data_IF_867950212975
#
_entry.id   IF_867950212975
#
_cell.length_a   1.000
_cell.length_b   1.000
_cell.length_c   1.000
_cell.angle_alpha   90.00
_cell.angle_beta   90.00
_cell.angle_gamma   90.00
#
_symmetry.space_group_name_H-M   'P 1'
#
loop_
_entity.id
_entity.type
_entity.pdbx_description
1 polymer ?
#
# COMPACT_ATOMS: atom_id res chain seq x y z
N UNK A 1 70.13 -45.76 9.27
CA UNK A 1 69.47 -45.50 8.09
C UNK A 1 67.91 -45.31 8.14
N UNK A 2 67.56 -43.82 8.35
CA UNK A 2 65.77 -43.05 8.85
C UNK A 2 65.84 -42.83 7.34
N UNK A 3 64.56 -43.76 6.98
CA UNK A 3 63.38 -43.44 6.12
C UNK A 3 62.81 -42.31 6.60
N UNK A 4 61.98 -41.17 6.13
CA UNK A 4 61.18 -40.45 6.21
C UNK A 4 60.45 -40.96 5.37
N UNK A 5 59.23 -41.23 5.47
CA UNK A 5 58.05 -41.41 4.94
C UNK A 5 57.06 -39.94 5.15
N UNK A 6 57.02 -39.21 3.79
CA UNK A 6 56.12 -38.04 3.74
C UNK A 6 54.92 -38.73 3.56
N UNK A 7 54.14 -38.41 4.06
CA UNK A 7 52.35 -38.87 3.93
C UNK A 7 51.48 -36.86 3.53
N UNK A 8 51.62 -37.00 2.31
CA UNK A 8 50.89 -35.59 2.22
C UNK A 8 49.56 -35.46 2.37
N UNK A 9 48.95 -34.51 2.82
CA UNK A 9 47.60 -33.75 3.26
C UNK A 9 46.60 -33.44 2.38
N UNK A 10 46.14 -34.69 1.33
CA UNK A 10 45.02 -33.74 0.32
C UNK A 10 44.15 -32.91 1.21
N UNK A 11 43.75 -32.03 0.91
CA UNK A 11 42.45 -31.17 0.80
C UNK A 11 41.81 -30.77 0.14
N UNK A 12 40.82 -31.73 -0.07
CA UNK A 12 39.61 -31.76 -0.77
C UNK A 12 38.59 -30.75 0.02
N UNK A 13 39.12 -29.20 -0.59
CA UNK A 13 38.06 -28.62 -0.35
C UNK A 13 36.86 -28.48 -1.61
N UNK A 14 35.81 -29.16 -1.26
CA UNK A 14 34.52 -29.68 -2.11
C UNK A 14 34.29 -27.78 -1.91
N UNK A 15 34.13 -26.98 -3.49
CA UNK A 15 33.54 -25.73 -3.93
C UNK A 15 32.31 -26.29 -4.19
N UNK A 16 31.35 -26.23 -3.05
CA UNK A 16 29.88 -25.91 -3.61
C UNK A 16 29.37 -24.57 -4.30
N UNK A 17 29.49 -24.66 -5.42
CA UNK A 17 29.10 -23.38 -6.66
C UNK A 17 27.54 -23.65 -6.25
N UNK A 18 26.91 -23.04 -5.19
CA UNK A 18 25.63 -22.68 -5.11
C UNK A 18 25.67 -21.51 -6.14
N UNK A 19 25.03 -22.05 -6.96
CA UNK A 19 24.40 -21.25 -8.01
C UNK A 19 23.00 -20.47 -7.47
N UNK A 20 23.10 -19.68 -6.45
CA UNK A 20 22.16 -18.78 -5.69
C UNK A 20 21.59 -17.93 -7.33
N UNK A 21 20.56 -18.01 -7.71
CA UNK A 21 20.24 -16.66 -8.57
C UNK A 21 19.45 -16.29 -7.35
N UNK A 22 20.25 -14.75 -7.39
CA UNK A 22 20.18 -13.70 -6.41
C UNK A 22 18.47 -13.65 -7.31
N UNK A 23 17.33 -14.04 -6.78
CA UNK A 23 16.10 -13.32 -6.60
C UNK A 23 15.73 -12.17 -5.45
N UNK A 24 15.88 -11.49 -6.51
CA UNK A 24 15.17 -9.50 -5.56
C UNK A 24 13.97 -10.52 -4.82
N UNK A 25 13.79 -9.78 -3.36
CA UNK A 25 12.89 -10.08 -2.54
C UNK A 25 12.03 -9.21 -2.65
N UNK A 26 10.49 -10.32 -2.47
CA UNK A 26 9.74 -9.61 -2.67
C UNK A 26 8.77 -9.25 -2.24
N UNK A 27 7.33 -7.97 -2.39
CA UNK A 27 6.87 -7.83 -1.20
C UNK A 27 5.01 -8.21 -1.88
N UNK A 28 3.99 -9.05 -1.04
CA UNK A 28 2.53 -8.81 -1.55
C UNK A 28 2.19 -7.52 -1.21
N UNK A 29 1.37 -6.92 -2.46
CA UNK A 29 0.39 -5.50 -2.00
C UNK A 29 -0.33 -5.91 -1.17
N UNK A 30 -0.60 -4.72 -0.58
CA UNK A 30 -1.42 -4.90 1.16
C UNK A 30 -2.83 -4.51 0.39
N UNK A 31 -4.19 -4.87 1.10
CA UNK A 31 -5.59 -4.91 0.98
C UNK A 31 -6.29 -4.85 2.33
N UNK A 32 -7.15 -4.98 1.93
CA UNK A 32 -8.21 -5.06 3.09
C UNK A 32 -9.46 -5.95 3.17
N UNK A 33 -10.28 -6.72 3.85
CA UNK A 33 -10.96 -7.74 3.94
C UNK A 33 -11.87 -7.32 3.56
N UNK A 34 -12.30 -6.43 2.72
CA UNK A 34 -14.23 -5.97 2.02
C UNK A 34 -13.79 -7.40 1.19
N UNK A 35 -15.12 -8.38 1.24
CA UNK A 35 -15.05 -9.14 -0.13
C UNK A 35 -16.17 -8.50 -1.02
N UNK A 36 -15.56 -9.32 -2.19
CA UNK A 36 -16.40 -8.99 -3.62
C UNK A 36 -17.90 -8.92 -3.61
N UNK A 37 -18.44 -9.98 -2.67
CA UNK A 37 -19.81 -10.05 -1.98
C UNK A 37 -20.12 -8.77 -1.46
N UNK A 38 -19.26 -7.85 -0.61
CA UNK A 38 -19.84 -6.80 -0.14
C UNK A 38 -19.88 -5.44 -0.94
N UNK A 39 -18.50 -5.60 -2.13
CA UNK A 39 -18.65 -4.91 -3.24
C UNK A 39 -20.21 -4.82 -4.14
N UNK A 40 -20.57 -6.19 -3.87
CA UNK A 40 -22.05 -6.29 -5.01
C UNK A 40 -23.07 -6.52 -4.36
N UNK A 41 -23.33 -7.16 -3.01
CA UNK A 41 -24.69 -7.32 -2.72
C UNK A 41 -25.13 -5.71 -2.01
N UNK A 42 -24.03 -4.27 -2.28
CA UNK A 42 -24.67 -3.36 -2.07
C UNK A 42 -25.00 -3.13 -3.86
N UNK A 43 -25.99 -3.29 -4.45
CA UNK A 43 -26.92 -2.71 -5.44
C UNK A 43 -27.03 -1.36 -5.12
N UNK A 44 -27.07 -0.79 -3.99
CA UNK A 44 -27.99 0.67 -3.42
C UNK A 44 -26.55 1.20 -2.66
N UNK A 45 -24.62 0.14 -2.45
CA UNK A 45 -23.90 1.31 -2.37
C UNK A 45 -23.90 2.47 -2.39
N UNK A 46 -23.36 3.22 -2.07
CA UNK A 46 -23.31 4.90 -2.42
C UNK A 46 -22.16 4.70 -3.13
N UNK A 47 -22.19 5.32 -4.80
CA UNK A 47 -20.87 4.80 -5.61
C UNK A 47 -21.26 6.14 -5.96
N UNK A 48 -19.71 7.23 -6.07
CA UNK A 48 -19.30 8.37 -7.14
C UNK A 48 -18.38 7.79 -8.39
N UNK A 49 -18.90 7.61 -9.45
CA UNK A 49 -18.15 6.93 -10.25
C UNK A 49 -17.81 5.67 -10.38
N UNK A 50 -16.31 4.81 -10.02
CA UNK A 50 -15.83 3.99 -9.80
C UNK A 50 -15.31 3.76 -8.13
N UNK A 51 -16.16 5.12 -7.54
CA UNK A 51 -15.85 4.52 -6.23
C UNK A 51 -16.43 4.68 -5.43
N UNK A 52 -16.55 3.29 -4.71
CA UNK A 52 -17.51 2.60 -3.67
C UNK A 52 -17.18 3.09 -2.38
N UNK A 53 -17.84 3.44 -1.20
CA UNK A 53 -17.72 4.07 0.17
C UNK A 53 -18.38 3.30 1.05
N UNK A 54 -16.99 3.32 2.12
CA UNK A 54 -17.80 2.41 3.46
C UNK A 54 -17.40 3.50 4.50
N UNK A 55 -18.04 3.32 5.50
CA UNK A 55 -17.87 4.50 6.81
C UNK A 55 -18.04 3.38 8.03
N UNK A 56 -17.21 4.00 8.90
CA UNK A 56 -17.89 3.75 10.50
C UNK A 56 -18.03 4.45 11.49
N UNK A 57 -18.66 4.46 12.02
CA UNK A 57 -18.94 5.82 12.71
C UNK A 57 -18.81 5.55 13.74
N UNK A 58 -18.08 4.12 14.75
CA UNK A 58 -17.37 3.95 15.99
C UNK A 58 -16.16 4.30 15.88
N UNK A 59 -15.47 4.39 15.08
CA UNK A 59 -14.59 4.39 14.66
C UNK A 59 -14.11 5.71 13.75
N UNK A 60 -15.29 6.74 13.52
CA UNK A 60 -15.11 7.43 12.60
C UNK A 60 -14.23 7.63 11.43
N UNK A 61 -14.07 6.38 10.74
CA UNK A 61 -13.34 6.46 9.58
C UNK A 61 -14.21 6.26 8.20
N UNK A 62 -13.35 6.54 7.63
CA UNK A 62 -13.98 5.78 6.06
C UNK A 62 -12.94 5.19 5.05
N UNK A 63 -12.98 4.20 4.29
CA UNK A 63 -12.78 3.34 3.52
C UNK A 63 -12.92 3.44 1.94
N UNK A 64 -12.26 4.09 0.97
CA UNK A 64 -12.89 4.34 -0.52
C UNK A 64 -12.22 2.96 -1.24
N UNK A 65 -12.95 2.19 -2.19
CA UNK A 65 -12.01 1.53 -3.26
C UNK A 65 -12.29 2.11 -4.64
N UNK A 66 -11.38 2.59 -5.73
CA UNK A 66 -11.57 3.16 -6.92
C UNK A 66 -11.19 1.89 -7.29
N UNK A 67 -12.51 1.30 -8.14
CA UNK A 67 -12.71 -0.43 -9.11
C UNK A 67 -12.17 -0.25 -10.40
N UNK A 68 -11.26 -1.26 -10.57
CA UNK A 68 -11.18 -1.59 -12.05
C UNK A 68 -12.63 -2.75 -12.77
N UNK A 69 -12.43 -2.95 -13.50
CA UNK A 69 -13.07 -4.33 -14.67
C UNK A 69 -12.72 -5.38 -13.41
N UNK A 70 -14.08 -6.25 -13.36
CA UNK A 70 -14.34 -7.38 -12.48
C UNK A 70 -13.54 -7.32 -10.87
N UNK A 71 -13.93 -6.14 -10.56
CA UNK A 71 -13.96 -5.50 -9.08
C UNK A 71 -12.44 -5.29 -8.52
N UNK A 72 -11.85 -5.89 -9.72
CA UNK A 72 -10.18 -5.22 -9.24
C UNK A 72 -10.26 -4.03 -8.24
N UNK A 73 -9.17 -3.73 -7.24
CA UNK A 73 -9.14 -2.57 -6.16
C UNK A 73 -7.90 -2.06 -7.00
N UNK A 74 -7.90 -0.88 -7.48
CA UNK A 74 -7.23 0.03 -8.62
C UNK A 74 -6.01 0.66 -7.19
N UNK A 75 -7.17 1.30 -6.47
CA UNK A 75 -6.89 2.44 -5.77
C UNK A 75 -7.61 2.07 -4.30
N UNK A 76 -6.78 2.37 -2.93
CA UNK A 76 -7.83 2.26 -1.64
C UNK A 76 -7.31 3.60 -0.86
N UNK A 77 -8.39 3.91 -0.55
CA UNK A 77 -7.97 5.02 0.69
C UNK A 77 -8.70 4.73 2.57
N UNK A 78 -7.86 5.28 2.96
CA UNK A 78 -8.34 4.77 4.81
C UNK A 78 -7.91 6.35 5.09
N UNK A 79 -9.19 6.90 6.11
CA UNK A 79 -8.85 8.21 6.62
C UNK A 79 -9.44 8.50 7.63
N UNK A 80 -9.24 8.99 8.71
CA UNK A 80 -10.68 9.54 9.54
C UNK A 80 -11.52 10.88 8.86
N UNK A 81 -12.47 10.33 9.56
CA UNK A 81 -13.74 11.44 8.80
C UNK A 81 -13.64 12.72 9.10
N UNK A 82 -13.08 13.00 10.02
CA UNK A 82 -12.59 14.86 10.95
C UNK A 82 -11.06 15.36 10.33
N UNK A 83 -10.49 14.30 9.74
CA UNK A 83 -9.07 14.46 9.41
C UNK A 83 -9.00 13.92 8.04
N UNK A 84 -9.41 14.63 7.09
CA UNK A 84 -9.58 14.36 5.40
C UNK A 84 -8.11 15.36 5.11
N UNK A 85 -6.88 14.06 4.63
CA UNK A 85 -5.49 14.45 4.02
C UNK A 85 -5.82 15.41 2.85
N UNK A 86 -5.37 16.71 2.52
CA UNK A 86 -5.76 17.31 1.66
C UNK A 86 -5.21 17.25 0.32
N UNK A 87 -4.09 16.45 0.24
CA UNK A 87 -4.11 15.36 -0.63
C UNK A 87 -5.56 14.55 -1.34
N UNK A 88 -6.02 13.70 -0.51
CA UNK A 88 -6.88 13.33 -1.15
C UNK A 88 -8.09 14.16 -1.77
N UNK A 89 -8.00 15.34 -1.51
CA UNK A 89 -9.04 16.52 -2.01
C UNK A 89 -8.59 16.67 -3.20
N UNK A 90 -6.99 16.88 -3.44
CA UNK A 90 -6.49 16.87 -4.54
C UNK A 90 -6.39 15.67 -5.32
N UNK A 91 -6.66 14.78 -5.47
CA UNK A 91 -6.72 13.81 -5.86
C UNK A 91 -7.21 13.56 -7.19
N UNK A 92 -6.57 13.27 -8.05
CA UNK A 92 -7.13 13.39 -9.80
C UNK A 92 -8.83 13.33 -9.95
N UNK A 93 -8.98 12.35 -9.51
CA UNK A 93 -11.01 11.81 -9.76
C UNK A 93 -11.03 12.90 -8.92
N UNK A 94 -11.03 13.26 -7.95
CA UNK A 94 -12.20 14.12 -7.26
C UNK A 94 -11.88 15.56 -7.50
N UNK A 95 -11.02 15.72 -7.94
CA UNK A 95 -10.32 17.35 -8.50
C UNK A 95 -10.61 17.70 -9.49
N UNK A 96 -11.18 16.72 -10.63
CA UNK A 96 -11.42 16.98 -11.82
C UNK A 96 -12.55 16.68 -11.97
N UNK A 97 -13.73 15.75 -11.10
CA UNK A 97 -14.92 16.00 -10.89
C UNK A 97 -15.35 16.85 -9.92
N UNK A 98 -14.64 17.58 -9.52
CA UNK A 98 -15.42 19.27 -8.69
C UNK A 98 -14.35 20.19 -8.10
N UNK A 99 -14.57 21.00 -9.67
CA UNK A 99 -13.64 22.36 -9.75
C UNK A 99 -14.43 23.03 -9.25
N UNK A 100 -14.40 23.14 -7.72
CA UNK A 100 -15.74 23.43 -7.05
C UNK A 100 -14.33 24.29 -5.38
N UNK A 101 -15.01 25.60 -5.31
CA UNK A 101 -14.11 26.12 -3.76
C UNK A 101 -14.47 25.57 -2.74
N UNK A 102 -15.44 24.44 -2.88
CA UNK A 102 -15.73 23.66 -1.24
C UNK A 102 -15.88 21.80 -1.57
N UNK A 103 -14.78 21.85 -1.96
CA UNK A 103 -14.27 20.75 -2.38
C UNK A 103 -14.41 19.41 -0.72
N UNK A 104 -14.46 20.07 0.41
CA UNK A 104 -14.51 19.85 1.87
C UNK A 104 -15.88 19.01 1.87
N UNK A 105 -16.60 19.80 1.68
CA UNK A 105 -18.26 20.09 1.98
C UNK A 105 -18.84 18.79 1.05
N UNK A 106 -18.61 18.97 -0.51
CA UNK A 106 -18.85 18.04 -1.47
C UNK A 106 -17.93 16.46 -0.43
N UNK A 107 -16.97 16.23 -0.50
CA UNK A 107 -16.47 15.24 0.62
C UNK A 107 -17.17 14.82 1.45
N UNK A 108 -17.59 15.71 2.66
CA UNK A 108 -18.32 15.30 3.69
C UNK A 108 -19.92 14.78 3.34
N UNK A 109 -20.49 15.20 1.88
CA UNK A 109 -21.67 14.71 1.72
C UNK A 109 -20.98 13.05 1.48
N UNK A 110 -20.11 12.96 0.52
CA UNK A 110 -20.06 11.17 0.23
C UNK A 110 -19.65 10.71 1.61
N UNK A 111 -19.06 10.86 2.66
CA UNK A 111 -18.95 10.35 4.32
C UNK A 111 -20.29 9.68 4.43
N UNK A 112 -21.28 11.21 4.47
CA UNK A 112 -22.48 10.90 4.61
C UNK A 112 -23.56 9.75 4.45
N UNK A 113 -23.09 9.56 2.86
CA UNK A 113 -24.13 8.96 2.25
C UNK A 113 -23.06 7.31 2.22
N UNK A 114 -22.15 7.30 2.77
CA UNK A 114 -21.39 5.94 2.37
C UNK A 114 -21.73 4.99 3.04
N UNK A 115 -21.36 3.89 3.26
CA UNK A 115 -22.24 2.54 2.95
C UNK A 115 -21.64 2.09 4.75
N UNK A 116 -22.47 1.59 6.18
CA UNK A 116 -22.21 1.31 6.97
C UNK A 116 -21.52 0.28 7.05
N UNK A 117 -20.05 -0.51 7.93
CA UNK A 117 -19.97 -1.33 7.70
C UNK A 117 -18.59 -2.17 8.44
N UNK A 118 -18.90 -2.93 9.15
CA UNK A 118 -18.48 -3.77 10.54
C UNK A 118 -17.16 -3.21 10.84
N UNK A 119 -16.45 -2.76 11.96
CA UNK A 119 -14.71 -2.20 12.51
C UNK A 119 -13.96 -2.99 11.91
N UNK A 120 -13.99 -4.16 11.67
CA UNK A 120 -13.23 -5.22 11.50
C UNK A 120 -12.53 -5.02 9.66
N UNK A 121 -13.20 -4.45 8.87
CA UNK A 121 -12.70 -3.64 7.58
C UNK A 121 -11.90 -2.86 7.49
N UNK A 122 -11.63 -2.59 8.90
CA UNK A 122 -10.64 -1.10 8.71
C UNK A 122 -8.72 -1.18 9.27
N UNK A 123 -9.07 -2.59 9.28
CA UNK A 123 -7.58 -3.31 9.43
C UNK A 123 -7.17 -3.56 8.46
N UNK A 124 -5.81 -3.45 7.68
CA UNK A 124 -5.12 -3.95 6.51
C UNK A 124 -5.06 -5.54 6.35
N UNK A 125 -4.76 -6.40 5.34
CA UNK A 125 -4.15 -7.86 5.93
C UNK A 125 -3.41 -7.69 6.73
N UNK A 126 -2.25 -6.87 6.24
CA UNK A 126 -0.86 -6.47 6.60
C UNK A 126 -1.06 -6.14 8.34
N UNK A 127 -2.42 -5.76 8.70
CA UNK A 127 -2.48 -4.97 10.31
C UNK A 127 -2.12 -3.80 10.52
N UNK A 128 -2.61 -3.03 9.27
CA UNK A 128 -1.95 -1.24 9.64
C UNK A 128 -3.86 -0.95 9.77
N UNK A 129 -3.64 0.32 11.10
CA UNK A 129 -5.07 0.46 11.92
C UNK A 129 -4.57 2.13 11.58
N UNK A 130 -5.39 2.64 11.75
CA UNK A 130 -5.30 4.52 11.87
C UNK A 130 -5.35 4.12 13.50
N UNK A 131 -3.96 5.73 13.87
CA UNK A 131 -4.01 5.59 14.91
C UNK A 131 -2.62 5.48 15.23
N UNK A 132 -2.03 3.84 14.47
CA UNK A 132 -0.54 3.69 14.31
C UNK A 132 0.45 4.53 14.59
N UNK A 133 1.34 4.48 15.43
CA UNK A 133 2.68 5.31 15.38
C UNK A 133 3.49 5.07 13.67
N UNK A 134 4.08 6.20 13.67
CA UNK A 134 5.25 6.08 12.53
C UNK A 134 6.09 4.96 12.35
N UNK A 135 6.46 5.04 13.62
CA UNK A 135 7.55 4.01 13.87
C UNK A 135 6.77 2.91 13.49
N UNK A 136 5.78 2.31 13.78
CA UNK A 136 5.04 1.04 13.64
C UNK A 136 4.77 0.60 12.05
N UNK A 137 4.54 1.91 11.45
CA UNK A 137 4.37 1.95 9.67
C UNK A 137 5.92 1.87 9.00
N UNK A 138 6.74 2.45 9.32
CA UNK A 138 8.27 2.00 9.31
C UNK A 138 8.78 0.87 9.35
N UNK A 139 8.13 -0.03 10.59
CA UNK A 139 8.57 -1.31 10.48
C UNK A 139 7.71 -2.24 9.85
N UNK A 140 6.80 -1.82 8.96
CA UNK A 140 6.18 -2.67 7.80
C UNK A 140 6.18 -2.45 6.99
N UNK A 141 6.79 -0.94 6.48
CA UNK A 141 7.50 -0.84 5.51
C UNK A 141 8.98 -0.13 5.40
N UNK A 142 10.56 -0.85 6.09
CA UNK A 142 11.46 -0.82 6.23
C UNK A 142 11.91 0.29 5.37
N UNK A 143 11.75 0.43 4.32
CA UNK A 143 12.80 1.03 3.04
C UNK A 143 12.15 2.38 3.23
N UNK A 144 13.54 2.94 2.50
CA UNK A 144 13.74 4.49 2.41
C UNK A 144 12.10 5.21 1.63
N UNK A 145 11.22 6.13 1.60
CA UNK A 145 10.25 6.38 1.30
C UNK A 145 11.12 7.15 0.02
N UNK A 146 10.48 7.15 -1.10
CA UNK A 146 10.20 7.61 -2.42
C UNK A 146 10.48 9.09 -2.18
N UNK A 147 9.39 9.82 -1.56
CA UNK A 147 9.02 10.90 -1.52
C UNK A 147 8.65 11.04 0.21
N UNK A 148 9.27 12.34 0.73
CA UNK A 148 8.66 12.42 2.07
C UNK A 148 8.30 14.12 1.78
N UNK A 149 7.14 14.82 2.14
CA UNK A 149 6.76 16.01 2.42
C UNK A 149 5.83 16.60 3.49
N UNK A 150 5.63 17.51 3.92
CA UNK A 150 4.89 18.34 4.93
C UNK A 150 4.04 19.52 4.43
N UNK A 151 2.53 19.08 4.80
CA UNK A 151 1.55 20.60 4.64
C UNK A 151 0.34 20.62 5.64
N UNK A 152 0.55 21.80 6.22
CA UNK A 152 -0.41 22.22 7.35
C UNK A 152 -0.18 21.10 8.47
N UNK A 153 0.92 20.98 9.06
CA UNK A 153 1.04 19.34 9.96
C UNK A 153 0.81 18.07 10.12
N UNK A 154 0.61 18.41 8.37
CA UNK A 154 0.76 16.33 8.06
C UNK A 154 1.59 16.36 7.60
N UNK A 155 2.58 15.31 7.62
CA UNK A 155 3.79 14.74 6.96
C UNK A 155 3.15 13.35 6.36
N UNK A 156 3.37 13.55 4.65
CA UNK A 156 2.91 12.52 3.80
C UNK A 156 4.43 11.55 3.49
N UNK A 157 4.68 10.27 3.40
CA UNK A 157 5.23 9.17 3.01
C UNK A 157 4.96 8.52 2.31
N UNK A 158 5.60 8.59 0.78
CA UNK A 158 5.38 7.83 -0.32
C UNK A 158 6.43 6.37 -0.55
N UNK A 159 5.91 5.03 -0.88
CA UNK A 159 6.97 4.32 -1.03
C UNK A 159 6.05 3.82 -2.68
N UNK A 160 6.67 3.23 -3.87
CA UNK A 160 6.96 2.96 -5.01
C UNK A 160 7.62 2.01 -4.90
N UNK A 161 6.93 0.70 -5.58
CA UNK A 161 7.36 -0.13 -6.12
C UNK A 161 7.21 -0.95 -6.93
N UNK A 162 8.19 -1.16 -7.64
CA UNK A 162 8.27 -1.57 -8.85
C UNK A 162 7.77 -3.45 -9.14
N UNK A 163 6.69 -3.29 -10.10
CA UNK A 163 6.31 -5.24 -10.52
C UNK A 163 7.13 -6.12 -10.80
N UNK A 164 6.89 -7.51 -10.40
CA UNK A 164 7.54 -8.22 -10.68
C UNK A 164 7.05 -8.97 -11.76
N UNK A 165 5.97 -8.51 -12.76
CA UNK A 165 5.36 -9.15 -14.46
C UNK A 165 6.43 -8.08 -14.71
N UNK A 166 6.85 -7.12 -14.86
CA UNK A 166 7.37 -6.14 -15.76
C UNK A 166 8.78 -6.24 -15.70
N UNK A 167 9.25 -6.93 -14.55
CA UNK A 167 10.69 -7.30 -14.53
C UNK A 167 11.62 -7.51 -16.04
N UNK A 168 11.05 -8.04 -16.34
CA UNK A 168 11.83 -8.71 -17.85
C UNK A 168 11.72 -7.78 -18.68
N UNK A 169 11.28 -6.43 -18.84
CA UNK A 169 10.78 -5.58 -19.79
C UNK A 169 11.98 -4.36 -19.56
N UNK A 170 12.78 -4.17 -18.53
CA UNK A 170 14.25 -3.60 -18.30
C UNK A 170 14.18 -3.81 -16.70
N UNK A 171 15.73 -4.27 -16.48
CA UNK A 171 15.76 -4.06 -14.63
C UNK A 171 16.19 -2.69 -14.93
N UNK A 172 15.55 -1.45 -14.87
CA UNK A 172 16.49 -0.55 -14.05
C UNK A 172 16.19 -0.31 -12.56
N UNK A 173 17.11 -1.16 -11.92
CA UNK A 173 17.49 -1.39 -10.73
C UNK A 173 17.40 -0.11 -10.17
N UNK A 174 16.49 0.28 -9.67
CA UNK A 174 16.65 2.18 -8.90
C UNK A 174 15.65 1.67 -7.35
N UNK A 175 15.95 0.80 -6.79
CA UNK A 175 15.38 0.64 -5.57
C UNK A 175 16.47 -0.44 -4.99
N UNK A 176 17.04 -0.81 -3.46
CA UNK A 176 17.11 -1.25 -2.98
C UNK A 176 15.56 -2.15 -2.19
N UNK A 177 14.86 -1.59 -2.48
CA UNK A 177 12.98 -2.36 -2.61
C UNK A 177 12.77 -3.50 -3.31
N UNK A 178 11.84 -4.68 -2.56
CA UNK A 178 11.48 -5.58 -3.31
C UNK A 178 10.49 -5.24 -3.76
N UNK A 179 11.01 -6.27 -5.22
CA UNK A 179 9.30 -6.50 -6.11
C UNK A 179 8.15 -6.41 -5.52
N UNK A 180 7.25 -5.56 -6.10
CA UNK A 180 5.69 -5.96 -6.02
C UNK A 180 5.04 -7.25 -6.58
N UNK A 181 4.55 -8.46 -6.25
CA UNK A 181 4.19 -9.57 -6.31
C UNK A 181 3.28 -9.54 -7.05
N UNK A 182 2.94 -10.57 -8.11
CA UNK A 182 1.76 -10.62 -8.82
C UNK A 182 1.19 -8.89 -9.34
N UNK A 183 2.01 -8.06 -9.77
CA UNK A 183 1.81 -6.84 -9.71
C UNK A 183 2.88 -6.16 -10.78
N UNK A 184 2.00 -4.97 -11.87
CA UNK A 184 2.78 -4.12 -12.74
C UNK A 184 3.17 -2.95 -11.95
N UNK A 185 2.81 -2.39 -10.09
CA UNK A 185 3.80 -1.50 -9.47
C UNK A 185 2.87 -1.61 -8.54
N UNK A 186 3.21 -1.33 -7.16
CA UNK A 186 2.45 -1.16 -6.18
C UNK A 186 2.97 -0.06 -5.39
N UNK A 187 2.23 1.10 -4.64
CA UNK A 187 1.93 2.45 -4.27
C UNK A 187 1.50 2.23 -2.82
N UNK A 188 1.97 2.81 -1.49
CA UNK A 188 1.92 2.80 -0.67
C UNK A 188 2.14 4.68 -0.20
N UNK A 189 1.01 4.88 -0.02
CA UNK A 189 1.11 6.36 0.70
C UNK A 189 0.80 6.26 2.27
N UNK A 190 1.45 7.19 3.39
CA UNK A 190 0.85 7.14 4.56
C UNK A 190 1.24 8.76 4.91
N UNK A 191 -0.23 9.46 5.65
CA UNK A 191 -0.31 10.13 6.35
C UNK A 191 0.07 10.51 7.78
N UNK A 192 0.72 11.07 7.99
CA UNK A 192 1.10 11.20 9.81
C UNK A 192 0.79 12.84 9.84
N UNK A 193 -0.23 12.81 11.41
CA UNK A 193 0.09 13.75 12.38
C UNK A 193 -0.19 13.25 13.33
N UNK A 194 1.07 14.95 14.05
CA UNK A 194 1.71 14.15 15.55
C UNK A 194 1.96 13.10 15.50
N UNK A 195 3.01 11.92 14.73
CA UNK A 195 3.09 10.86 14.97
C UNK A 195 2.44 9.80 14.66
N UNK A 196 1.21 10.25 14.29
CA UNK A 196 0.38 9.46 14.08
C UNK A 196 -0.58 8.78 12.65
N UNK A 197 -0.63 7.55 12.42
CA UNK A 197 -1.08 7.79 11.05
C UNK A 197 -2.45 7.76 11.14
N UNK A 198 -3.13 9.07 10.25
CA UNK A 198 -4.74 10.12 9.93
C UNK A 198 -5.34 9.60 8.90
N UNK A 199 -4.27 8.82 7.70
CA UNK A 199 -4.49 8.37 6.77
C UNK A 199 -3.62 7.56 5.72
N UNK A 200 -3.96 6.79 4.68
CA UNK A 200 -3.17 6.02 4.12
C UNK A 200 -3.84 5.97 2.57
N UNK A 201 -3.11 5.64 1.43
CA UNK A 201 -3.42 5.10 0.12
C UNK A 201 -2.70 3.91 -0.42
N UNK A 202 -3.30 3.12 -0.64
CA UNK A 202 -2.63 1.81 -1.65
C UNK A 202 -2.75 1.77 -3.33
N UNK A 203 -2.26 1.92 -4.07
CA UNK A 203 -2.42 1.65 -5.19
C UNK A 203 -2.28 0.04 -5.71
N UNK A 204 -2.29 -0.70 -6.35
CA UNK A 204 -1.87 -1.71 -6.52
C UNK A 204 -2.26 -1.75 -8.23
N UNK A 205 -1.60 -1.98 -9.16
CA UNK A 205 -1.71 -1.86 -10.43
C UNK A 205 -1.39 -3.62 -10.84
N UNK A 206 -2.45 -4.21 -11.69
CA UNK A 206 -2.52 -5.52 -11.83
C UNK A 206 -3.25 -5.90 -13.40
N UNK A 207 -2.63 -6.50 -14.10
CA UNK A 207 -2.77 -7.25 -15.51
C UNK A 207 -4.21 -7.50 -15.48
#
# INVERSE_FOLDING_TARGET
MVKKLHLTLLFFTLTICCFAQDTKPAITPDNFPITNNLLTQHKDAYHEGDHVWFTNTELKQTLVFELGTDYHRFKTYLFYNNIIPEALLNDDWFSSAHNTSNKVEVFKSYIKNANPVNINYFTSLQGIELGQTKKQILKLYPYNPDEVNTTKDIEKYTWNFTGDIMADMEPKIQNDKPLAKDSFGYHFTAYFKNDILVGLILVNDIP
#
